data_IF_823110775342
#
_entry.id   IF_823110775342
#
_cell.length_a   1.000
_cell.length_b   1.000
_cell.length_c   1.000
_cell.angle_alpha   90.00
_cell.angle_beta   90.00
_cell.angle_gamma   90.00
#
_symmetry.space_group_name_H-M   'P 1'
#
loop_
_entity.id
_entity.type
_entity.pdbx_description
1 polymer ?
#
# COMPACT_ATOMS: atom_id res chain seq x y z
N UNK A 1 36.07 22.55 18.39
CA UNK A 1 35.39 22.08 18.34
C UNK A 1 34.25 21.53 16.98
N UNK A 2 35.13 20.66 16.31
CA UNK A 2 34.62 19.63 14.96
C UNK A 2 33.51 19.66 14.93
N UNK A 3 32.91 20.27 13.63
CA UNK A 3 31.84 19.90 13.01
C UNK A 3 32.29 18.53 12.29
N UNK A 4 30.84 17.53 12.64
CA UNK A 4 31.20 16.55 12.74
C UNK A 4 29.71 15.37 12.85
N UNK A 5 29.41 15.34 12.17
CA UNK A 5 28.19 14.04 11.78
C UNK A 5 27.08 13.64 12.65
N UNK A 6 25.57 13.71 12.95
CA UNK A 6 25.09 13.23 11.11
C UNK A 6 23.80 14.39 11.48
N UNK A 7 23.54 15.25 10.35
CA UNK A 7 22.48 15.55 10.03
C UNK A 7 21.57 14.04 9.47
N UNK A 8 20.89 13.63 10.70
CA UNK A 8 19.82 12.70 10.28
C UNK A 8 18.71 13.29 9.20
N UNK A 9 19.07 13.14 7.94
CA UNK A 9 18.18 13.14 6.66
C UNK A 9 17.62 11.93 6.80
N UNK A 10 16.21 12.27 7.68
CA UNK A 10 15.30 11.74 7.55
C UNK A 10 14.92 12.08 6.02
N UNK A 11 15.32 11.52 4.87
CA UNK A 11 14.64 11.14 3.81
C UNK A 11 13.39 10.76 4.15
N UNK A 12 12.17 10.98 4.25
CA UNK A 12 10.78 11.18 3.87
C UNK A 12 11.05 11.63 2.52
N UNK A 13 11.77 11.03 1.81
CA UNK A 13 11.33 10.94 0.09
C UNK A 13 10.23 10.75 0.44
N UNK A 14 9.45 12.03 -0.83
CA UNK A 14 7.44 11.54 -0.83
C UNK A 14 7.66 10.40 -1.62
N UNK A 15 6.72 9.63 -0.68
CA UNK A 15 6.61 7.90 -0.93
C UNK A 15 5.10 8.33 -1.30
N UNK A 16 5.38 8.43 -2.42
CA UNK A 16 4.12 8.21 -3.61
C UNK A 16 3.25 7.05 -2.61
N UNK A 17 2.23 6.83 -1.82
CA UNK A 17 1.57 5.59 -1.61
C UNK A 17 1.33 4.39 -2.54
N UNK A 18 1.63 4.45 -3.89
CA UNK A 18 2.13 3.26 -4.44
C UNK A 18 4.08 2.57 -3.97
N UNK A 19 4.67 3.94 -4.09
CA UNK A 19 6.05 3.91 -3.39
C UNK A 19 6.26 2.54 -2.17
N UNK A 20 5.26 3.27 -1.43
CA UNK A 20 5.37 2.51 -0.03
C UNK A 20 4.92 1.44 -0.15
N UNK A 21 3.57 1.31 -1.01
CA UNK A 21 3.14 -0.38 -0.59
C UNK A 21 4.20 -1.19 -1.30
N UNK A 22 4.98 -0.68 -2.16
CA UNK A 22 6.10 -1.64 -3.20
C UNK A 22 7.13 -1.93 -1.79
N UNK A 23 7.50 -0.53 -0.92
CA UNK A 23 8.84 -0.69 -0.17
C UNK A 23 8.20 -1.42 0.96
N UNK A 24 7.24 -1.31 1.54
CA UNK A 24 6.44 -2.38 2.91
C UNK A 24 6.41 -3.74 2.22
N UNK A 25 6.26 -4.29 1.57
CA UNK A 25 6.36 -5.51 0.78
C UNK A 25 7.74 -6.20 0.39
N UNK A 26 8.40 -5.32 -0.05
CA UNK A 26 10.44 -5.82 0.18
C UNK A 26 10.74 -5.60 1.30
N UNK A 27 10.59 -4.88 2.43
CA UNK A 27 11.06 -5.30 3.72
C UNK A 27 10.32 -5.94 4.44
N UNK A 28 9.02 -5.88 4.50
CA UNK A 28 8.22 -6.69 5.60
C UNK A 28 7.43 -7.47 5.37
N UNK A 29 7.96 -8.10 3.94
CA UNK A 29 6.89 -9.14 3.22
C UNK A 29 5.71 -9.75 4.16
N UNK A 30 6.37 -10.62 5.23
CA UNK A 30 5.40 -11.45 6.18
C UNK A 30 4.83 -11.39 6.98
N UNK A 31 5.06 -10.07 7.21
CA UNK A 31 4.57 -9.51 8.49
C UNK A 31 3.23 -8.77 8.05
N UNK A 32 2.19 -8.77 9.32
CA UNK A 32 0.68 -8.21 9.06
C UNK A 32 0.88 -6.74 8.81
N UNK A 33 0.13 -7.09 7.70
CA UNK A 33 -0.14 -4.88 7.13
C UNK A 33 -2.00 -4.81 7.22
N UNK A 34 -2.52 -5.74 7.22
CA UNK A 34 -4.54 -5.18 7.36
C UNK A 34 -4.61 -6.17 8.51
N UNK A 35 -5.34 -6.65 9.55
CA UNK A 35 -6.44 -6.88 10.14
C UNK A 35 -7.97 -6.49 10.52
N UNK A 36 -8.99 -7.58 9.72
CA UNK A 36 -9.98 -7.45 9.89
C UNK A 36 -11.15 -8.23 10.61
N UNK A 37 -11.44 -7.58 11.29
CA UNK A 37 -12.35 -9.04 12.36
C UNK A 37 -11.12 -9.67 12.88
N UNK A 38 -12.24 -11.07 13.04
CA UNK A 38 -11.61 -11.95 13.43
C UNK A 38 -10.50 -13.12 12.55
N UNK A 39 -10.68 -12.85 11.41
CA UNK A 39 -10.65 -13.66 10.63
C UNK A 39 -9.99 -13.36 9.59
N UNK A 40 -9.88 -12.21 9.07
CA UNK A 40 -9.06 -11.44 7.62
C UNK A 40 -7.62 -10.82 8.56
N UNK A 41 -6.75 -11.41 7.54
CA UNK A 41 -5.41 -11.31 8.30
C UNK A 41 -4.78 -11.23 6.88
N UNK A 42 -3.61 -10.40 6.45
CA UNK A 42 -3.03 -10.03 5.27
C UNK A 42 -1.45 -9.33 5.23
N UNK A 43 -0.72 -10.31 4.77
CA UNK A 43 0.93 -9.35 4.92
C UNK A 43 0.88 -8.94 4.14
N UNK A 44 2.34 -8.16 4.21
CA UNK A 44 2.36 -6.84 3.39
C UNK A 44 2.66 -7.51 1.96
N UNK A 45 3.55 -8.50 1.39
CA UNK A 45 3.22 -8.90 0.37
C UNK A 45 2.25 -9.53 -0.29
N UNK A 46 0.85 -9.86 0.65
CA UNK A 46 -0.53 -10.17 0.06
C UNK A 46 -1.13 -8.85 0.06
N UNK A 47 -0.79 -7.48 0.70
CA UNK A 47 -1.51 -6.92 0.27
C UNK A 47 -1.13 -5.61 -0.84
N UNK A 48 0.08 -5.86 -1.26
CA UNK A 48 0.84 -5.16 -2.42
C UNK A 48 0.32 -5.61 -3.52
N UNK A 49 0.04 -7.41 -4.00
CA UNK A 49 -0.24 -8.33 -4.65
C UNK A 49 -1.74 -7.98 -5.06
N UNK A 50 -2.63 -7.74 -4.18
CA UNK A 50 -3.86 -7.44 -4.16
C UNK A 50 -4.11 -6.06 -5.01
N UNK A 51 -3.53 -5.10 -4.60
CA UNK A 51 -3.15 -3.88 -5.05
C UNK A 51 -3.08 -3.62 -6.47
N UNK A 52 -1.91 -4.51 -6.59
CA UNK A 52 -1.35 -4.84 -8.16
C UNK A 52 -2.26 -5.29 -9.12
N UNK A 53 -2.98 -6.33 -8.46
CA UNK A 53 -4.05 -7.49 -9.34
C UNK A 53 -5.60 -6.19 -9.68
N UNK A 54 -5.92 -5.38 -8.81
CA UNK A 54 -7.35 -4.29 -8.91
C UNK A 54 -6.33 -3.38 -10.05
N UNK A 55 -5.31 -2.50 -9.45
CA UNK A 55 -4.28 -1.96 -10.79
C UNK A 55 -4.57 -2.20 -12.39
N UNK A 56 -3.98 -3.48 -12.58
CA UNK A 56 -4.30 -4.25 -13.37
C UNK A 56 -5.33 -4.51 -14.12
N UNK A 57 -6.50 -4.85 -13.55
CA UNK A 57 -7.85 -4.74 -14.10
C UNK A 57 -8.43 -3.38 -14.43
N UNK A 58 -8.15 -2.51 -13.71
CA UNK A 58 -8.58 -0.96 -13.91
C UNK A 58 -7.84 -0.43 -15.38
N UNK A 59 -6.67 -0.98 -14.96
CA UNK A 59 -5.78 -0.22 -16.72
C UNK A 59 -6.43 -1.40 -18.06
N UNK A 60 -6.98 -2.35 -17.40
CA UNK A 60 -7.84 -3.33 -18.54
C UNK A 60 -9.11 -2.81 -19.34
N UNK A 61 -9.70 -2.01 -17.86
CA UNK A 61 -10.80 -1.93 -18.41
C UNK A 61 -10.85 -0.06 -18.94
N UNK A 62 -9.49 0.50 -19.14
CA UNK A 62 -9.20 1.24 -20.13
C UNK A 62 -9.15 2.72 -19.25
N UNK A 63 -9.33 2.61 -17.62
CA UNK A 63 -8.70 3.72 -16.90
C UNK A 63 -7.35 4.33 -16.73
N UNK A 64 -7.16 5.04 -16.85
CA UNK A 64 -6.30 6.02 -17.50
C UNK A 64 -5.37 7.51 -16.49
N UNK A 65 -4.85 8.00 -16.70
CA UNK A 65 -4.37 8.96 -16.10
C UNK A 65 -5.52 10.26 -15.91
N UNK A 66 -5.67 10.71 -14.60
CA UNK A 66 -6.83 11.86 -14.56
C UNK A 66 -8.60 11.58 -14.81
N UNK A 67 -8.59 9.95 -15.09
CA UNK A 67 -9.60 9.81 -14.78
C UNK A 67 -10.30 9.43 -13.14
N UNK A 68 -11.59 9.54 -13.00
CA UNK A 68 -11.96 9.56 -11.80
C UNK A 68 -13.27 8.41 -11.84
N UNK A 69 -12.39 6.99 -10.47
CA UNK A 69 -13.30 6.09 -10.23
C UNK A 69 -13.85 6.85 -8.87
N UNK A 70 -15.53 6.03 -8.56
CA UNK A 70 -15.95 5.96 -7.52
C UNK A 70 -16.34 4.51 -7.28
N UNK A 71 -15.55 4.41 -5.70
CA UNK A 71 -15.38 2.98 -4.54
C UNK A 71 -16.75 3.10 -3.45
N UNK A 72 -17.56 2.43 -3.75
CA UNK A 72 -18.74 2.23 -2.92
C UNK A 72 -18.35 0.64 -2.13
N UNK A 73 -18.68 0.60 -0.91
CA UNK A 73 -18.30 -0.48 0.18
C UNK A 73 -19.53 -0.69 0.62
N UNK A 74 -20.37 -1.88 0.65
CA UNK A 74 -21.16 -2.47 1.76
C UNK A 74 -20.38 -3.34 2.83
N UNK A 75 -20.97 -2.71 4.14
CA UNK A 75 -20.27 -3.73 5.20
C UNK A 75 -21.37 -4.50 5.35
N UNK A 76 -20.99 -6.11 4.65
CA UNK A 76 -22.18 -7.16 4.90
C UNK A 76 -21.10 -7.55 6.36
N UNK A 77 -22.50 -6.86 7.37
CA UNK A 77 -22.33 -7.51 8.70
C UNK A 77 -23.34 -8.88 8.90
N UNK A 78 -22.58 -9.74 9.05
CA UNK A 78 -22.61 -11.17 9.38
C UNK A 78 -24.34 -11.54 9.30
N UNK A 79 -24.37 -12.51 8.12
CA UNK A 79 -25.20 -14.03 8.28
C UNK A 79 -24.21 -14.77 9.63
#
# INVERSE_FOLDING_TARGET
>A
MSKDLVEYRRDSALLSPINFLERAATAYGDNISIIYNDHVRFSWTQTYERCVKLASALVHLGISHNDILYIYSIRASGI
#
